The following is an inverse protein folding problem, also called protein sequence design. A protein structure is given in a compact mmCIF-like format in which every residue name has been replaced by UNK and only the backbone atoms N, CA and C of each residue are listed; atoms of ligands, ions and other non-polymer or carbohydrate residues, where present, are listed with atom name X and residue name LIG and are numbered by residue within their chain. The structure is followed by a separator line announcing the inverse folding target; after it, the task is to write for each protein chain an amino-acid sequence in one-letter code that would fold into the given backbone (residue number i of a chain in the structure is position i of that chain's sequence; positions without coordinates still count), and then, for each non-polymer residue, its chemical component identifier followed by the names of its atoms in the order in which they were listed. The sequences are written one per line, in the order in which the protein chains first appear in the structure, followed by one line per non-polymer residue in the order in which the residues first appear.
data_IF_307944651061
#
_entry.id   IF_307944651061
#
_cell.length_a   1.000
_cell.length_b   1.000
_cell.length_c   1.000
_cell.angle_alpha   90.00
_cell.angle_beta   90.00
_cell.angle_gamma   90.00
#
_symmetry.space_group_name_H-M   'P 1'
#
loop_
_entity.id
_entity.type
_entity.pdbx_description
1 polymer ?
#
# COMPACT_ATOMS: atom_id res chain seq x y z
N UNK A 1 -12.61 -6.86 -0.84
CA UNK A 1 -11.56 -5.74 -1.10
C UNK A 1 -10.55 -6.41 -2.10
N UNK A 2 -9.52 -7.05 -1.12
CA UNK A 2 -7.84 -7.89 -2.28
C UNK A 2 -8.30 -8.62 -3.66
N UNK A 3 -9.22 -9.17 -3.27
CA UNK A 3 -9.70 -10.21 -4.61
C UNK A 3 -10.21 -9.09 -5.51
N UNK A 4 -10.97 -8.13 -5.75
CA UNK A 4 -11.04 -7.07 -6.54
C UNK A 4 -10.31 -6.30 -7.12
N UNK A 5 -9.24 -6.04 -6.23
CA UNK A 5 -8.41 -5.46 -6.73
C UNK A 5 -7.10 -6.24 -7.16
N UNK A 6 -6.80 -7.67 -6.98
CA UNK A 6 -5.92 -8.63 -7.59
C UNK A 6 -6.55 -9.40 -8.41
N UNK A 7 -8.14 -8.79 -9.10
CA UNK A 7 -8.63 -9.46 -10.08
C UNK A 7 -8.70 -11.06 -10.01
N UNK A 8 -8.81 -11.70 -8.83
CA UNK A 8 -8.92 -13.05 -8.55
C UNK A 8 -9.37 -13.38 -7.42
N UNK A 9 -10.13 -14.58 -7.48
CA UNK A 9 -10.35 -14.64 -6.20
C UNK A 9 -9.04 -15.03 -4.83
N UNK A 10 -9.28 -14.66 -3.63
CA UNK A 10 -8.14 -14.80 -2.95
C UNK A 10 -8.78 -15.23 -1.56
N UNK A 11 -8.11 -16.03 -0.64
CA UNK A 11 -8.56 -16.02 0.59
C UNK A 11 -7.39 -15.50 1.44
N UNK A 12 -7.65 -14.53 2.76
CA UNK A 12 -6.67 -14.57 3.53
C UNK A 12 -6.35 -15.34 4.62
N UNK A 13 -5.36 -16.53 5.04
CA UNK A 13 -5.01 -17.51 5.76
C UNK A 13 -4.98 -16.88 7.28
N UNK A 14 -3.97 -15.86 7.20
CA UNK A 14 -3.82 -15.37 8.40
C UNK A 14 -3.09 -13.84 8.01
N UNK A 15 -3.08 -12.49 9.03
CA UNK A 15 -2.35 -11.47 8.83
C UNK A 15 -1.18 -12.29 10.33
N UNK A 16 -0.02 -11.64 9.10
CA UNK A 16 1.39 -11.82 9.45
C UNK A 16 2.03 -10.73 10.41
N UNK A 17 2.76 -11.37 11.43
CA UNK A 17 3.19 -10.15 12.41
C UNK A 17 4.27 -9.24 11.65
N UNK A 18 4.03 -8.19 11.58
CA UNK A 18 5.40 -7.35 10.56
C UNK A 18 6.26 -7.21 11.72
N UNK A 19 7.11 -8.14 12.05
CA UNK A 19 8.58 -8.99 12.19
C UNK A 19 9.64 -8.35 11.13
N UNK A 20 10.20 -7.43 11.41
CA UNK A 20 11.12 -6.40 10.88
C UNK A 20 12.41 -7.52 11.11
N UNK A 21 12.61 -8.83 10.54
CA UNK A 21 13.73 -9.50 10.54
C UNK A 21 15.14 -8.20 9.86
N UNK A 22 16.01 -8.32 10.42
CA UNK A 22 17.15 -7.40 10.58
C UNK A 22 17.73 -8.24 9.55
N UNK A 23 17.59 -7.85 8.14
CA UNK A 23 18.45 -8.48 7.47
C UNK A 23 20.61 -7.72 7.90
N UNK A 24 20.38 -7.16 8.03
CA UNK A 24 22.05 -6.43 8.71
C UNK A 24 21.75 -5.64 9.78
N UNK A 25 23.19 -5.28 10.45
CA UNK A 25 23.16 -4.82 12.08
C UNK A 25 22.53 -3.19 12.29
N UNK A 26 22.32 -2.66 10.90
CA UNK A 26 21.58 -1.37 10.97
C UNK A 26 19.70 -1.69 11.21
N UNK A 27 19.75 -1.24 11.85
CA UNK A 27 17.98 -0.66 12.27
C UNK A 27 17.31 -0.45 11.03
N UNK A 28 17.44 -0.75 9.51
CA UNK A 28 16.32 -0.09 8.93
C UNK A 28 14.53 -1.01 9.18
N UNK A 29 14.03 -0.04 9.53
CA UNK A 29 12.61 0.07 9.60
C UNK A 29 11.71 0.01 8.59
N UNK A 30 11.86 -1.25 8.02
CA UNK A 30 10.76 -1.10 6.80
C UNK A 30 9.25 -1.78 7.90
N UNK A 31 8.48 -0.95 8.28
CA UNK A 31 7.24 -1.05 8.82
C UNK A 31 6.63 -1.19 7.57
N UNK A 32 5.77 -2.35 7.66
CA UNK A 32 4.64 -2.66 6.35
C UNK A 32 3.52 -2.68 7.33
N UNK A 33 2.35 -1.85 7.15
CA UNK A 33 1.30 -1.65 7.81
C UNK A 33 0.47 -3.21 7.59
N UNK A 34 0.16 -3.77 7.20
CA UNK A 34 -0.21 -5.31 6.95
C UNK A 34 0.52 -5.91 5.83
N UNK A 35 0.84 -7.25 6.34
CA UNK A 35 1.08 -8.28 5.64
C UNK A 35 0.36 -9.27 5.62
N UNK A 36 -0.07 -9.93 4.96
CA UNK A 36 -1.64 -11.23 4.84
C UNK A 36 -0.84 -12.32 3.70
N UNK A 37 -0.67 -13.26 4.67
CA UNK A 37 -0.69 -14.64 3.55
C UNK A 37 -1.91 -14.94 3.13
N UNK A 38 -2.41 -15.57 1.56
CA UNK A 38 -3.44 -15.96 1.35
C UNK A 38 -3.08 -17.60 1.35
N UNK A 39 -4.72 -18.03 0.83
CA UNK A 39 -4.88 -19.98 0.74
C UNK A 39 -3.10 -20.36 0.17
N UNK A 40 -3.14 -19.91 -1.15
CA UNK A 40 -2.45 -20.21 -2.16
C UNK A 40 -0.99 -20.16 -1.86
N UNK A 41 -0.35 -19.53 -0.73
CA UNK A 41 0.34 -19.46 -0.40
C UNK A 41 1.27 -18.04 -0.93
N UNK A 42 0.87 -17.48 -1.40
CA UNK A 42 1.45 -15.86 -1.64
C UNK A 42 1.20 -14.57 -0.62
N UNK A 43 1.56 -13.73 -0.92
CA UNK A 43 1.77 -12.84 0.55
C UNK A 43 1.55 -11.25 -0.16
N UNK A 44 0.84 -10.58 0.63
CA UNK A 44 0.31 -9.49 0.07
C UNK A 44 0.75 -8.36 1.35
N UNK A 45 1.48 -7.17 1.30
CA UNK A 45 1.96 -5.96 2.11
C UNK A 45 0.71 -5.33 1.17
N UNK A 46 -0.22 -4.36 2.39
CA UNK A 46 -0.81 -3.77 2.15
C UNK A 46 -0.45 -2.40 2.81
N UNK A 47 -0.01 -1.28 2.29
CA UNK A 47 0.27 -0.40 2.86
C UNK A 47 -0.58 0.78 2.68
N UNK A 48 -0.81 1.94 3.68
CA UNK A 48 -1.57 3.40 3.18
C UNK A 48 -0.44 4.38 3.45
N UNK A 49 -0.21 5.23 2.77
CA UNK A 49 0.54 6.20 2.57
C UNK A 49 -0.64 7.92 2.86
N UNK A 50 -0.35 8.48 3.56
CA UNK A 50 -1.02 9.82 4.00
C UNK A 50 -0.57 11.08 3.08
N UNK A 51 0.91 11.09 2.74
CA UNK A 51 1.39 11.70 1.50
C UNK A 51 2.11 10.94 0.71
N UNK A 52 2.25 11.13 -0.27
CA UNK A 52 3.18 10.23 -1.59
C UNK A 52 4.50 10.99 -1.55
N UNK A 53 5.62 10.01 -1.06
CA UNK A 53 7.13 9.75 -0.78
C UNK A 53 7.74 10.56 -2.56
N UNK A 54 8.40 10.86 -2.60
CA UNK A 54 9.50 11.40 -3.68
C UNK A 54 9.51 9.91 -4.69
N UNK A 55 9.59 8.73 -4.03
CA UNK A 55 10.29 7.55 -4.65
C UNK A 55 9.60 6.10 -4.31
N UNK A 56 8.07 6.25 -4.81
CA UNK A 56 7.24 5.21 -4.25
C UNK A 56 7.69 4.19 -5.32
N UNK A 57 8.18 4.14 -6.65
CA UNK A 57 8.78 2.84 -6.96
C UNK A 57 9.92 2.04 -6.15
N UNK A 58 10.57 3.09 -5.89
CA UNK A 58 12.07 2.24 -5.20
C UNK A 58 11.58 1.46 -4.00
N UNK A 59 11.07 2.64 -3.09
CA UNK A 59 10.19 2.26 -1.87
C UNK A 59 9.62 0.61 -1.82
N UNK A 60 8.59 0.53 -2.35
CA UNK A 60 7.52 -0.47 -2.90
C UNK A 60 8.59 -2.35 -3.91
N UNK A 61 9.64 -1.21 -4.09
CA UNK A 61 10.64 -2.66 -4.77
C UNK A 61 11.57 -2.95 -3.41
N UNK A 62 11.90 -2.10 -2.64
CA UNK A 62 12.47 -2.63 -1.76
C UNK A 62 11.48 -3.36 -0.70
N UNK A 63 9.94 -3.60 -0.37
CA UNK A 63 9.39 -4.07 0.75
C UNK A 63 9.18 -5.27 -0.34
N UNK A 64 9.02 -5.12 -1.69
CA UNK A 64 8.79 -6.85 -2.43
C UNK A 64 10.11 -7.66 -2.00
N UNK A 65 11.55 -6.76 -2.25
CA UNK A 65 12.28 -7.88 -1.77
C UNK A 65 12.42 -8.42 -0.20
N UNK A 66 12.21 -7.72 0.65
CA UNK A 66 12.30 -7.94 1.41
C UNK A 66 10.92 -9.45 2.13
N UNK A 67 9.53 -9.29 1.57
CA UNK A 67 8.96 -9.96 1.04
C UNK A 67 9.08 -11.31 0.88
N UNK A 68 9.81 -11.18 -0.27
CA UNK A 68 10.59 -12.03 -1.14
C UNK A 68 11.27 -13.07 -0.79
N UNK A 69 12.37 -12.62 -0.37
CA UNK A 69 13.19 -13.13 0.89
C UNK A 69 12.62 -13.75 2.31
N UNK A 70 11.26 -13.38 2.59
CA UNK A 70 10.71 -13.96 3.89
C UNK A 70 10.13 -14.67 3.42
N UNK A 71 9.20 -14.97 2.56
CA UNK A 71 8.90 -16.20 1.82
C UNK A 71 9.68 -17.26 1.22
N UNK A 72 10.98 -17.06 0.45
CA UNK A 72 11.89 -17.96 0.97
C UNK A 72 12.28 -19.20 1.67
N UNK A 73 12.91 -18.11 3.00
CA UNK A 73 12.90 -18.31 4.24
C UNK A 73 12.07 -19.61 4.83
N UNK A 74 10.47 -18.60 4.51
CA UNK A 74 9.33 -19.64 4.82
C UNK A 74 8.96 -20.93 4.50
N UNK A 75 9.15 -21.19 3.22
CA UNK A 75 9.13 -22.26 2.41
C UNK A 75 10.69 -22.81 2.46
N UNK A 76 11.54 -22.47 2.58
CA UNK A 76 12.93 -23.43 2.81
C UNK A 76 13.10 -24.16 4.32
N UNK A 77 12.39 -23.38 5.02
CA UNK A 77 12.09 -23.89 6.47
C UNK A 77 11.04 -25.22 6.99
N UNK A 78 9.80 -25.04 5.65
CA UNK A 78 8.71 -25.83 5.97
C UNK A 78 9.35 -27.39 5.84
N UNK A 79 10.24 -27.01 4.39
CA UNK A 79 10.18 -28.50 3.41
C UNK A 79 12.16 -28.29 2.89
N UNK A 80 12.42 -28.86 4.10
CA UNK A 80 14.15 -27.94 3.47
C UNK A 80 14.93 -29.23 2.50
N UNK A 81 14.36 -30.59 2.60
CA UNK A 81 14.56 -30.96 1.69
C UNK A 81 13.55 -31.60 0.29
N UNK A 82 13.06 -31.25 0.24
CA UNK A 82 12.28 -31.06 -1.30
C UNK A 82 12.09 -29.47 -1.76
N UNK A 83 12.88 -28.31 -1.20
CA UNK A 83 13.35 -27.07 -1.20
C UNK A 83 13.02 -26.80 -2.86
N UNK A 84 12.45 -26.63 -3.70
CA UNK A 84 13.27 -26.06 -4.76
C UNK A 84 11.95 -24.39 -5.48
N UNK A 85 12.78 -23.75 -6.26
CA UNK A 85 12.45 -22.28 -6.63
C UNK A 85 10.74 -22.19 -6.99
N UNK A 86 10.10 -22.98 -7.60
CA UNK A 86 9.09 -23.38 -8.17
C UNK A 86 7.78 -23.19 -7.15
N UNK A 87 7.94 -23.38 -5.38
CA UNK A 87 7.54 -23.39 -4.23
C UNK A 87 7.23 -22.04 -4.15
N UNK A 88 8.25 -21.37 -4.30
CA UNK A 88 8.03 -20.24 -3.87
C UNK A 88 6.69 -19.38 -4.33
N UNK A 89 6.07 -18.38 -3.72
CA UNK A 89 5.20 -18.02 -4.34
C UNK A 89 4.87 -16.48 -4.67
N UNK A 90 4.37 -15.77 -5.88
CA UNK A 90 4.04 -14.18 -5.79
C UNK A 90 3.92 -13.88 -4.46
N UNK A 91 4.73 -12.25 -4.39
CA UNK A 91 4.64 -11.17 -3.56
C UNK A 91 3.54 -10.29 -3.97
N UNK A 92 3.10 -9.58 -3.54
CA UNK A 92 2.37 -8.59 -4.17
C UNK A 92 2.50 -7.55 -3.03
N UNK A 93 2.58 -6.04 -3.85
CA UNK A 93 2.52 -4.91 -2.94
C UNK A 93 1.69 -4.28 -3.16
N UNK A 94 0.61 -3.36 -2.42
CA UNK A 94 -0.40 -2.89 -2.42
C UNK A 94 -0.53 -1.20 -1.86
N UNK A 95 -0.11 -0.26 -2.57
CA UNK A 95 -0.04 0.60 -2.36
C UNK A 95 -1.48 1.90 -2.24
N UNK A 96 -1.54 2.45 -1.01
CA UNK A 96 -2.94 3.05 -1.11
C UNK A 96 -2.07 4.34 -0.57
N UNK A 97 -2.85 5.73 -1.86
CA UNK A 97 -1.97 6.80 -1.48
C UNK A 97 -3.81 7.50 -1.36
N UNK A 98 -3.83 8.79 0.09
CA UNK A 98 -4.20 9.21 0.67
C UNK A 98 -3.97 10.51 -0.32
N UNK A 99 -2.86 11.40 -0.65
CA UNK A 99 -2.09 12.13 -1.45
C UNK A 99 -1.35 11.78 -2.33
N UNK A 100 -1.41 11.53 -3.33
CA UNK A 100 -1.18 10.59 -4.69
C UNK A 100 0.60 11.26 -4.99
N UNK A 101 1.91 10.90 -5.78
CA UNK A 101 2.67 11.67 -6.18
C UNK A 101 2.58 11.80 -7.45
N UNK A 102 2.90 13.20 -8.03
CA UNK A 102 3.14 13.59 -8.87
C UNK A 102 2.77 12.94 -10.31
N UNK A 103 3.52 11.85 -10.63
CA UNK A 103 3.68 11.03 -11.21
C UNK A 103 2.37 10.38 -11.81
N UNK A 104 1.37 10.07 -10.70
CA UNK A 104 0.47 9.37 -10.92
C UNK A 104 -0.79 10.57 -11.61
N UNK A 105 -0.39 12.15 -11.53
CA UNK A 105 -1.26 12.76 -11.62
C UNK A 105 -1.33 13.17 -13.33
N UNK A 106 -0.42 12.33 -14.40
CA UNK A 106 -0.25 12.43 -15.75
C UNK A 106 -1.41 11.44 -16.20
N UNK A 107 -1.89 10.90 -15.29
CA UNK A 107 -3.62 9.92 -15.37
C UNK A 107 -4.62 10.07 -14.84
N UNK A 108 -5.10 11.30 -14.90
CA UNK A 108 -6.06 12.07 -13.89
C UNK A 108 -7.80 11.06 -14.00
N UNK A 109 -7.61 10.25 -14.53
CA UNK A 109 -8.51 8.95 -14.69
C UNK A 109 -8.66 7.81 -14.43
N UNK A 110 -7.40 7.68 -13.52
CA UNK A 110 -6.50 6.32 -13.57
C UNK A 110 -6.53 6.27 -12.02
N UNK A 111 -6.76 5.22 -11.52
CA UNK A 111 -6.94 5.09 -9.70
C UNK A 111 -6.30 4.00 -9.42
N UNK A 112 -5.99 3.02 -10.48
CA UNK A 112 -5.58 1.54 -10.59
C UNK A 112 -4.52 1.48 -11.01
N UNK A 113 -3.46 1.43 -10.78
CA UNK A 113 -1.85 1.23 -11.66
C UNK A 113 -1.01 0.09 -11.25
N UNK A 114 -1.09 -1.42 -12.03
CA UNK A 114 -0.53 -2.55 -11.49
C UNK A 114 0.78 -2.52 -12.74
N UNK A 115 2.12 -3.17 -11.71
CA UNK A 115 3.32 -3.21 -12.37
C UNK A 115 4.01 -4.53 -12.11
N UNK A 116 4.34 -4.94 -13.24
CA UNK A 116 4.73 -6.19 -13.47
C UNK A 116 5.94 -5.88 -14.41
N UNK A 117 6.86 -6.75 -14.11
CA UNK A 117 7.92 -6.92 -15.06
C UNK A 117 7.44 -7.66 -16.59
N UNK A 118 8.32 -7.33 -17.57
CA UNK A 118 7.83 -6.97 -18.77
C UNK A 118 9.32 -7.13 -19.61
N UNK A 119 9.63 -8.22 -20.44
CA UNK A 119 10.43 -8.39 -21.51
C UNK A 119 10.53 -7.64 -22.73
N UNK A 120 11.55 -6.77 -23.06
CA UNK A 120 12.11 -6.47 -24.08
C UNK A 120 11.55 -6.96 -25.03
N UNK A 121 11.65 -8.18 -24.76
CA UNK A 121 11.35 -9.46 -26.09
C UNK A 121 9.89 -9.80 -26.04
N UNK A 122 9.41 -9.44 -25.08
CA UNK A 122 8.14 -9.83 -25.26
C UNK A 122 7.94 -11.28 -24.41
N UNK A 123 8.91 -11.89 -24.02
CA UNK A 123 9.51 -12.92 -23.00
C UNK A 123 8.86 -12.66 -22.05
N UNK A 124 7.58 -13.47 -21.54
CA UNK A 124 6.86 -13.95 -19.99
C UNK A 124 7.42 -14.61 -19.22
N UNK A 125 7.90 -14.33 -18.29
CA UNK A 125 8.50 -14.85 -17.29
C UNK A 125 7.48 -14.32 -15.78
N UNK A 126 7.32 -14.73 -14.90
CA UNK A 126 6.84 -15.08 -13.49
C UNK A 126 8.57 -14.69 -12.30
N UNK A 127 8.41 -13.62 -12.05
CA UNK A 127 9.76 -12.91 -11.44
C UNK A 127 9.37 -12.62 -9.79
N UNK A 128 7.88 -13.37 -9.39
CA UNK A 128 7.32 -13.27 -8.54
C UNK A 128 6.74 -12.38 -7.75
N UNK A 129 7.39 -10.65 -8.19
CA UNK A 129 6.87 -9.42 -7.88
C UNK A 129 5.89 -8.90 -8.28
N UNK A 130 4.71 -8.14 -8.10
CA UNK A 130 3.86 -7.67 -8.75
C UNK A 130 3.46 -6.49 -7.38
N UNK A 131 3.26 -5.03 -8.16
CA UNK A 131 2.76 -3.88 -7.52
C UNK A 131 1.83 -3.74 -7.90
N UNK A 132 0.76 -3.33 -7.08
CA UNK A 132 -0.48 -2.41 -7.02
C UNK A 132 -0.59 -0.50 -6.21
N UNK A 133 -0.27 0.39 -7.31
CA UNK A 133 -0.80 1.74 -6.82
C UNK A 133 -2.11 1.98 -6.57
N UNK A 134 -2.40 3.08 -5.74
CA UNK A 134 -4.15 2.98 -5.90
C UNK A 134 -4.13 4.56 -5.40
N UNK A 135 -3.87 5.32 -6.18
CA UNK A 135 -3.86 6.60 -5.44
C UNK A 135 -5.46 7.23 -5.38
N UNK A 136 -5.40 7.35 -3.99
CA UNK A 136 -7.34 7.47 -3.72
C UNK A 136 -7.33 9.54 -4.06
N UNK A 137 -7.05 10.34 -3.77
CA UNK A 137 -7.31 11.47 -4.41
C UNK A 137 -7.28 11.70 -5.58
N UNK A 138 -6.79 10.75 -6.60
CA UNK A 138 -7.50 10.52 -8.10
C UNK A 138 -8.96 10.17 -8.17
N UNK A 139 -8.94 9.02 -7.31
CA UNK A 139 -10.48 7.96 -7.12
C UNK A 139 -10.83 9.32 -6.64
N UNK A 140 -10.92 9.82 -5.83
CA UNK A 140 -12.13 11.09 -5.60
C UNK A 140 -12.34 11.71 -6.44
N UNK A 141 -11.45 12.31 -6.97
CA UNK A 141 -11.79 13.13 -8.20
C UNK A 141 -12.60 12.76 -9.39
N UNK A 142 -12.26 11.58 -9.85
CA UNK A 142 -12.73 10.67 -10.97
C UNK A 142 -14.45 9.76 -10.41
N UNK A 143 -14.69 10.13 -9.23
CA UNK A 143 -16.09 9.54 -8.35
C UNK A 143 -16.54 11.15 -7.96
N UNK A 144 -16.22 12.24 -8.47
CA UNK A 144 -16.95 13.27 -7.88
C UNK A 144 -18.33 13.52 -9.10
N UNK A 145 -19.42 13.74 -8.18
CA UNK A 145 -20.53 14.01 -9.06
C UNK A 145 -21.49 12.28 -9.27
N UNK A 146 -20.49 11.61 -8.85
CA UNK A 146 -20.89 10.41 -9.80
C UNK A 146 -21.49 9.16 -8.36
N UNK A 147 -22.21 8.39 -9.12
CA UNK A 147 -22.69 7.55 -7.78
C UNK A 147 -21.88 5.79 -7.47
N UNK A 148 -21.81 5.55 -6.84
CA UNK A 148 -20.69 4.32 -6.40
C UNK A 148 -21.80 3.60 -6.92
N UNK A 149 -21.20 2.87 -8.05
CA UNK A 149 -21.92 1.71 -8.48
C UNK A 149 -21.29 0.02 -8.51
N UNK A 150 -20.00 -0.20 -8.40
CA UNK A 150 -19.39 -1.15 -7.87
C UNK A 150 -18.87 -1.45 -6.56
N UNK A 151 -18.78 -3.00 -6.17
CA UNK A 151 -17.92 -3.09 -4.89
C UNK A 151 -16.92 -1.96 -4.45
N UNK A 152 -15.93 -2.30 -5.60
CA UNK A 152 -14.11 -1.92 -5.32
C UNK A 152 -14.60 -0.56 -4.79
N UNK A 153 -15.55 0.61 -5.91
CA UNK A 153 -15.71 1.28 -5.51
C UNK A 153 -16.26 2.09 -4.16
N UNK A 154 -16.95 1.17 -3.57
CA UNK A 154 -17.76 1.04 -2.42
C UNK A 154 -16.34 1.09 -1.55
N UNK A 155 -15.32 -0.09 -1.52
CA UNK A 155 -14.25 -0.18 -0.76
C UNK A 155 -13.56 1.08 -0.42
N UNK A 156 -12.83 1.58 -1.69
CA UNK A 156 -12.37 2.58 -2.39
C UNK A 156 -12.72 4.30 -1.26
N UNK A 157 -14.27 4.19 -1.58
CA UNK A 157 -14.81 5.47 -0.86
C UNK A 157 -15.05 5.10 0.51
N UNK A 158 -14.85 4.10 0.93
CA UNK A 158 -14.97 3.74 2.66
C UNK A 158 -13.45 3.92 3.43
N UNK A 159 -12.29 3.58 2.12
CA UNK A 159 -11.03 4.32 2.61
C UNK A 159 -10.66 5.60 2.25
N UNK A 160 -11.06 6.69 2.11
CA UNK A 160 -10.79 7.72 1.52
C UNK A 160 -12.07 8.89 1.83
N UNK A 161 -12.90 8.74 2.60
CA UNK A 161 -13.79 9.62 2.72
C UNK A 161 -13.85 9.87 4.56
N UNK A 162 -14.52 11.09 5.11
CA UNK A 162 -14.64 11.09 5.88
C UNK A 162 -16.26 12.15 5.67
N UNK A 163 -16.63 12.31 4.46
CA UNK A 163 -17.71 12.94 4.50
C UNK A 163 -19.20 12.57 4.51
N UNK A 164 -19.89 12.85 5.64
CA UNK A 164 -21.26 11.98 6.68
C UNK A 164 -22.08 11.86 5.60
N UNK A 165 -22.17 12.31 4.40
CA UNK A 165 -23.06 12.58 2.99
C UNK A 165 -22.64 11.56 2.26
N UNK A 166 -21.45 11.50 1.95
CA UNK A 166 -21.05 10.42 1.21
C UNK A 166 -21.36 8.98 2.02
N UNK A 167 -20.73 8.89 3.04
CA UNK A 167 -20.67 7.58 4.21
C UNK A 167 -22.52 7.14 4.59
N UNK A 168 -23.48 8.24 4.62
CA UNK A 168 -24.55 7.41 4.35
C UNK A 168 -24.80 7.05 3.02
N UNK A 169 -24.71 7.90 1.92
CA UNK A 169 -25.17 7.08 0.55
C UNK A 169 -24.16 5.58 0.10
N UNK A 170 -22.68 5.57 0.60
CA UNK A 170 -22.43 4.07 0.91
C UNK A 170 -22.98 3.01 1.49
N UNK A 171 -23.24 3.57 2.78
CA UNK A 171 -23.98 2.41 3.90
C UNK A 171 -25.53 2.23 2.99
N UNK A 172 -26.55 3.11 2.76
CA UNK A 172 -27.61 2.90 1.84
C UNK A 172 -27.60 1.79 0.77
N UNK A 173 -26.72 2.10 -0.26
CA UNK A 173 -26.03 1.33 -1.17
C UNK A 173 -25.69 -0.27 -0.64
N UNK A 174 -24.54 -0.16 0.15
CA UNK A 174 -23.55 -1.04 0.96
C UNK A 174 -23.45 -1.28 1.89
N UNK A 175 -24.94 -2.05 2.64
CA UNK A 175 -25.08 -2.27 4.23
C UNK A 175 -24.20 -2.53 4.83
N UNK A 176 -23.09 -3.53 4.12
CA UNK A 176 -22.12 -3.93 4.56
C UNK A 176 -21.49 -3.07 5.66
N UNK A 177 -21.04 -1.91 5.19
CA UNK A 177 -20.21 -0.91 5.13
C UNK A 177 -20.57 -0.44 7.05
N UNK A 178 -21.78 -0.49 7.18
CA UNK A 178 -22.33 -0.14 8.96
C UNK A 178 -21.74 -0.50 10.19
N UNK A 179 -21.73 -1.83 9.71
CA UNK A 179 -21.24 -2.43 11.18
C UNK A 179 -19.41 -2.30 11.29
N UNK A 180 -18.95 -1.69 9.74
CA UNK A 180 -17.72 -1.28 9.77
C UNK A 180 -17.24 -0.11 10.78
N UNK A 181 -18.38 0.78 10.17
CA UNK A 181 -17.99 2.07 11.05
C UNK A 181 -18.17 2.47 12.01
N UNK A 182 -19.04 1.63 12.82
CA UNK A 182 -20.23 1.21 13.85
C UNK A 182 -18.46 0.60 14.86
N UNK A 183 -17.27 -0.32 14.10
CA UNK A 183 -16.67 -0.78 15.03
C UNK A 183 -15.34 0.66 14.88
N UNK A 184 -14.96 1.02 13.74
CA UNK A 184 -14.18 1.66 13.81
C UNK A 184 -14.62 3.45 14.73
N UNK A 185 -15.98 3.49 14.98
CA UNK A 185 -16.48 4.44 16.20
C UNK A 185 -16.10 4.28 17.60
N UNK A 186 -16.38 2.92 17.48
CA UNK A 186 -16.13 2.42 18.98
C UNK A 186 -14.74 2.43 18.80
N UNK A 187 -13.80 1.89 18.45
CA UNK A 187 -12.42 1.98 18.31
C UNK A 187 -12.12 3.41 18.74
N UNK A 188 -12.15 4.52 17.87
CA UNK A 188 -11.75 5.53 17.85
C UNK A 188 -12.11 6.05 19.55
N UNK A 189 -13.64 5.96 20.36
CA UNK A 189 -14.15 6.60 21.55
C UNK A 189 -12.84 5.75 22.44
N UNK A 190 -12.10 4.73 22.22
CA UNK A 190 -11.26 4.74 23.10
C UNK A 190 -9.56 4.82 23.26
N UNK A 191 -9.56 6.16 23.26
CA UNK A 191 -8.32 6.72 23.16
C UNK A 191 -6.75 6.34 23.72
N UNK A 192 -6.87 5.45 24.93
CA UNK A 192 -5.74 4.98 24.76
C UNK A 192 -5.84 3.77 24.13
N UNK A 193 -6.54 3.57 23.29
CA UNK A 193 -6.34 1.86 22.23
C UNK A 193 -5.48 2.61 20.99
N UNK A 194 -6.38 4.24 20.53
CA UNK A 194 -5.42 4.56 19.45
C UNK A 194 -4.27 4.98 19.96
N UNK A 195 -3.72 5.74 21.17
CA UNK A 195 -2.61 6.45 21.12
C UNK A 195 -1.83 5.14 21.23
N UNK A 196 -1.74 4.07 21.36
CA UNK A 196 -0.92 2.55 21.70
C UNK A 196 -0.84 1.75 20.10
N UNK A 197 -2.10 2.17 19.03
CA UNK A 197 -1.59 2.40 17.58
C UNK A 197 -0.33 3.05 17.38
N UNK A 198 -0.03 4.41 17.48
CA UNK A 198 0.62 5.24 17.11
C UNK A 198 1.99 4.99 17.77
N UNK A 199 2.86 4.02 16.81
CA UNK A 199 3.75 4.10 17.48
C UNK A 199 5.01 5.36 17.44
N UNK A 200 5.79 5.26 18.59
CA UNK A 200 6.55 6.68 18.21
C UNK A 200 7.74 6.58 17.14
N UNK A 201 8.03 5.41 16.75
CA UNK A 201 8.70 4.64 15.68
C UNK A 201 8.20 5.03 14.59
N UNK A 202 7.10 4.75 14.25
CA UNK A 202 6.45 5.37 12.92
C UNK A 202 6.56 6.48 12.71
N UNK A 203 6.33 7.55 14.16
CA UNK A 203 6.21 8.96 14.08
C UNK A 203 7.56 9.49 13.35
N UNK A 204 8.54 8.87 14.13
CA UNK A 204 9.86 9.44 13.73
C UNK A 204 10.44 9.07 12.15
N UNK A 205 9.65 7.66 12.00
CA UNK A 205 10.42 7.57 10.59
C UNK A 205 9.86 8.26 9.80
N UNK A 206 8.23 8.92 9.67
CA UNK A 206 7.36 10.30 8.93
C UNK A 206 7.89 11.10 8.90
N UNK A 207 8.40 11.72 10.35
CA UNK A 207 9.41 13.37 10.51
C UNK A 207 10.55 13.12 9.53
N UNK A 208 10.97 12.43 10.09
CA UNK A 208 13.06 11.69 9.28
C UNK A 208 12.59 11.75 7.87
N UNK A 209 11.27 11.79 7.01
CA UNK A 209 10.89 10.98 6.03
C UNK A 209 10.50 12.99 4.97
N UNK A 210 9.91 13.35 5.63
CA UNK A 210 9.02 14.45 6.07
C UNK A 210 10.33 15.88 5.73
N UNK A 211 11.32 15.75 6.55
CA UNK A 211 12.65 16.56 6.94
C UNK A 211 12.91 16.47 5.49
N UNK A 212 13.74 15.28 5.07
CA UNK A 212 14.34 15.15 3.86
C UNK A 212 13.52 15.50 2.95
N UNK A 213 12.09 15.17 2.43
CA UNK A 213 11.36 16.15 1.43
C UNK A 213 11.44 17.27 1.47
N UNK A 214 11.28 18.29 2.82
CA UNK A 214 11.84 19.85 2.42
C UNK A 214 12.80 20.09 2.52
N UNK A 215 14.25 19.37 2.66
CA UNK A 215 15.18 19.64 2.38
C UNK A 215 15.62 19.28 0.81
N UNK A 216 14.93 18.49 0.14
CA UNK A 216 14.90 18.34 -1.04
C UNK A 216 14.10 19.27 -1.82
N UNK A 217 13.03 19.54 -2.18
CA UNK A 217 12.24 20.79 -2.20
C UNK A 217 13.32 21.93 -2.15
N UNK A 218 14.00 22.33 -0.87
CA UNK A 218 14.82 23.99 -0.83
C UNK A 218 16.05 23.87 -1.82
N UNK A 219 16.41 22.57 -1.84
CA UNK A 219 17.28 22.54 -2.96
C UNK A 219 16.89 22.77 -4.29
N UNK A 220 15.79 22.22 -5.05
CA UNK A 220 15.20 22.74 -6.27
C UNK A 220 14.95 23.84 -6.45
N UNK A 221 14.08 24.47 -5.03
CA UNK A 221 13.90 25.77 -4.77
C UNK A 221 15.26 26.62 -5.36
N UNK A 222 16.09 26.82 -4.86
CA UNK A 222 17.28 27.20 -4.73
C UNK A 222 18.11 27.20 -6.40
N UNK A 223 17.96 25.61 -6.77
CA UNK A 223 18.19 25.79 -8.29
C UNK A 223 17.70 26.29 -9.12
N UNK A 224 16.00 26.26 -9.24
CA UNK A 224 15.68 26.94 -9.74
C UNK A 224 15.12 28.71 -9.59
N UNK A 225 15.80 28.96 -8.39
CA UNK A 225 16.15 30.62 -8.27
C UNK A 225 17.18 30.89 -9.49
N UNK A 226 18.44 30.01 -9.12
CA UNK A 226 19.79 30.46 -9.69
C UNK A 226 19.29 30.50 -10.91
N UNK A 227 18.67 29.40 -11.80
CA UNK A 227 18.20 29.89 -13.44
C UNK A 227 17.75 31.23 -13.63
N UNK A 228 16.46 31.45 -12.54
CA UNK A 228 16.04 33.02 -12.86
C UNK A 228 16.32 33.86 -12.69
N UNK A 229 17.84 33.87 -12.24
CA UNK A 229 18.79 34.92 -12.11
C UNK A 229 20.04 34.93 -13.04
N UNK A 230 20.08 34.01 -14.36
CA UNK A 230 20.87 33.86 -15.23
C UNK A 230 20.36 34.40 -16.31
#
# INVERSE_FOLDING_TARGET
LLSLLLKKKVRVLKVLPNDTTRITVEPSFLITDIVVEFENGSIANIEVQKIGYRFPGERAACYSADLLLRQYKRVKDRDSKNFNYKNIRPVHVIVFFEHSPKEFHAFPDTYLHSFHAVSDTKLEMNLLQNFLFVPLDIFHKTMENKDINTELEAWLTFLSTDDPEQIYNLIRKFPMFKEMYEDIFQLCQNTERVMNMYSKELAQLDHNTAEYMVDEMQKDLDEARSIIRE
#
